data_IF_861126354303
#
_entry.id   IF_861126354303
#
_cell.length_a   1.000
_cell.length_b   1.000
_cell.length_c   1.000
_cell.angle_alpha   90.00
_cell.angle_beta   90.00
_cell.angle_gamma   90.00
#
_symmetry.space_group_name_H-M   'P 1'
#
loop_
_entity.id
_entity.type
_entity.pdbx_description
1 polymer ?
2 non-polymer ?
3 water ?
#
# COMPACT_ATOMS: atom_id res chain seq x y z
N UNK A 7 3.84 20.31 -0.67
CA UNK A 7 4.53 19.30 -1.53
C UNK A 7 4.74 18.00 -0.78
N UNK A 8 4.61 18.05 0.55
CA UNK A 8 4.80 16.84 1.35
C UNK A 8 3.55 15.96 1.39
N UNK A 9 2.42 16.51 0.94
CA UNK A 9 1.17 15.76 0.91
C UNK A 9 0.17 16.47 -0.02
N UNK A 10 0.19 16.06 -1.29
CA UNK A 10 -0.67 16.63 -2.31
C UNK A 10 -2.13 16.61 -1.90
N UNK A 11 -2.80 17.74 -2.15
CA UNK A 11 -4.22 17.93 -1.81
C UNK A 11 -5.12 17.21 -2.83
N UNK A 12 -5.13 15.89 -2.75
CA UNK A 12 -5.89 15.06 -3.69
C UNK A 12 -7.42 15.13 -3.69
N UNK A 13 -8.01 15.16 -4.88
CA UNK A 13 -9.47 15.11 -5.00
C UNK A 13 -9.77 13.61 -5.11
N UNK A 14 -10.23 13.02 -4.01
CA UNK A 14 -10.52 11.59 -3.96
C UNK A 14 -11.65 11.11 -4.88
N UNK A 15 -12.48 12.03 -5.38
CA UNK A 15 -13.59 11.64 -6.25
C UNK A 15 -13.14 11.46 -7.70
N UNK A 16 -11.92 11.88 -8.00
CA UNK A 16 -11.44 11.82 -9.38
C UNK A 16 -10.46 10.70 -9.74
N UNK A 17 -10.07 9.88 -8.77
CA UNK A 17 -9.14 8.79 -9.03
C UNK A 17 -9.84 7.50 -9.46
N UNK A 18 -9.07 6.56 -9.99
CA UNK A 18 -9.62 5.29 -10.46
C UNK A 18 -8.83 4.14 -9.87
N UNK A 19 -9.31 3.60 -8.75
CA UNK A 19 -8.62 2.48 -8.10
C UNK A 19 -8.82 1.20 -8.92
N UNK A 20 -7.89 0.23 -8.78
CA UNK A 20 -6.71 0.32 -7.91
C UNK A 20 -5.58 1.05 -8.62
N UNK A 21 -4.67 1.64 -7.85
CA UNK A 21 -3.58 2.37 -8.48
C UNK A 21 -2.42 2.58 -7.53
N UNK A 22 -1.34 3.13 -8.08
CA UNK A 22 -0.16 3.51 -7.32
C UNK A 22 -0.06 5.01 -7.65
N UNK A 23 0.21 5.84 -6.64
CA UNK A 23 0.30 7.29 -6.86
C UNK A 23 1.26 7.97 -5.89
N UNK A 24 2.13 8.83 -6.42
CA UNK A 24 3.05 9.58 -5.54
C UNK A 24 2.16 10.53 -4.75
N UNK A 25 2.19 10.43 -3.43
CA UNK A 25 1.33 11.26 -2.59
C UNK A 25 2.01 12.50 -2.02
N UNK A 26 3.33 12.53 -2.10
CA UNK A 26 4.08 13.67 -1.60
C UNK A 26 5.55 13.31 -1.48
N UNK A 27 6.38 14.32 -1.27
CA UNK A 27 7.82 14.09 -1.14
C UNK A 27 8.34 15.00 -0.05
N UNK A 28 9.12 14.45 0.88
CA UNK A 28 9.70 15.27 1.92
C UNK A 28 11.20 15.20 1.71
N UNK A 29 11.84 16.36 1.71
CA UNK A 29 13.29 16.43 1.52
C UNK A 29 13.95 16.46 2.88
N UNK A 30 14.99 15.65 3.06
CA UNK A 30 15.71 15.61 4.33
C UNK A 30 16.77 16.72 4.36
N UNK A 31 17.27 17.07 5.55
CA UNK A 31 18.29 18.12 5.70
C UNK A 31 19.51 18.01 4.78
N UNK A 32 19.95 16.78 4.50
CA UNK A 32 21.12 16.54 3.64
C UNK A 32 20.76 16.52 2.18
N UNK A 33 19.46 16.58 1.88
CA UNK A 33 19.07 16.58 0.48
C UNK A 33 18.56 15.29 -0.11
N UNK A 34 18.25 14.30 0.73
CA UNK A 34 17.70 13.04 0.22
C UNK A 34 16.20 13.25 0.09
N UNK A 35 15.51 12.38 -0.65
CA UNK A 35 14.06 12.53 -0.78
C UNK A 35 13.34 11.32 -0.21
N UNK A 36 12.24 11.58 0.48
CA UNK A 36 11.42 10.51 1.02
C UNK A 36 10.14 10.59 0.20
N UNK A 37 9.95 9.61 -0.69
CA UNK A 37 8.78 9.62 -1.54
C UNK A 37 7.65 8.85 -0.88
N UNK A 38 6.48 9.49 -0.79
CA UNK A 38 5.30 8.87 -0.18
C UNK A 38 4.40 8.32 -1.27
N UNK A 39 3.91 7.11 -1.06
CA UNK A 39 3.04 6.47 -2.05
C UNK A 39 1.69 6.01 -1.52
N UNK A 40 0.68 6.26 -2.34
CA UNK A 40 -0.71 5.90 -2.10
C UNK A 40 -0.94 4.60 -2.91
N UNK A 41 -0.99 3.48 -2.20
CA UNK A 41 -1.20 2.17 -2.80
C UNK A 41 -2.68 1.87 -2.58
N UNK A 42 -3.50 2.33 -3.52
CA UNK A 42 -4.94 2.21 -3.43
C UNK A 42 -5.56 0.92 -3.96
N UNK A 43 -6.15 0.15 -3.04
CA UNK A 43 -6.83 -1.10 -3.40
C UNK A 43 -8.27 -0.81 -3.84
N UNK A 44 -9.02 -0.09 -3.01
CA UNK A 44 -10.43 0.20 -3.30
C UNK A 44 -10.73 1.64 -3.67
N UNK A 45 -11.84 1.82 -4.38
CA UNK A 45 -12.26 3.15 -4.79
C UNK A 45 -12.70 3.90 -3.54
N UNK A 46 -12.18 5.12 -3.33
CA UNK A 46 -12.54 5.91 -2.16
C UNK A 46 -14.05 5.96 -1.94
N UNK A 47 -14.46 5.66 -0.72
CA UNK A 47 -15.87 5.72 -0.34
C UNK A 47 -16.86 4.77 -1.02
N UNK A 48 -16.34 3.69 -1.60
CA UNK A 48 -17.20 2.70 -2.26
C UNK A 48 -17.11 1.37 -1.50
N UNK A 49 -16.44 1.39 -0.36
CA UNK A 49 -16.27 0.18 0.42
C UNK A 49 -14.92 0.24 1.10
N UNK A 50 -14.71 -0.60 2.10
CA UNK A 50 -13.45 -0.60 2.82
C UNK A 50 -12.98 -2.02 3.12
N UNK A 51 -11.69 -2.16 3.36
CA UNK A 51 -11.09 -3.45 3.68
C UNK A 51 -11.36 -3.70 5.16
N UNK A 52 -11.78 -4.92 5.50
CA UNK A 52 -12.05 -5.30 6.89
C UNK A 52 -10.76 -5.10 7.70
N UNK A 53 -10.88 -4.70 8.97
CA UNK A 53 -9.70 -4.49 9.81
C UNK A 53 -8.74 -5.68 9.91
N UNK A 54 -9.28 -6.89 10.08
CA UNK A 54 -8.43 -8.07 10.19
C UNK A 54 -7.67 -8.26 8.89
N UNK A 55 -8.36 -8.10 7.78
CA UNK A 55 -7.72 -8.29 6.48
C UNK A 55 -6.63 -7.26 6.21
N UNK A 56 -6.85 -6.00 6.58
CA UNK A 56 -5.84 -5.00 6.30
C UNK A 56 -4.66 -5.21 7.24
N UNK A 57 -4.94 -5.75 8.42
CA UNK A 57 -3.90 -6.04 9.41
C UNK A 57 -3.01 -7.14 8.79
N UNK A 58 -3.63 -8.16 8.22
CA UNK A 58 -2.87 -9.22 7.59
C UNK A 58 -2.09 -8.67 6.40
N UNK A 59 -2.72 -7.80 5.61
CA UNK A 59 -2.05 -7.21 4.46
C UNK A 59 -0.82 -6.45 4.93
N UNK A 60 -0.95 -5.77 6.07
CA UNK A 60 0.17 -5.02 6.62
C UNK A 60 1.32 -5.99 6.89
N UNK A 61 1.03 -7.10 7.54
CA UNK A 61 2.06 -8.10 7.85
C UNK A 61 2.76 -8.67 6.61
N UNK A 62 1.97 -9.04 5.59
CA UNK A 62 2.51 -9.62 4.37
C UNK A 62 3.31 -8.67 3.49
N UNK A 63 2.79 -7.46 3.32
CA UNK A 63 3.45 -6.47 2.48
C UNK A 63 4.72 -5.89 3.07
N UNK A 64 4.85 -5.92 4.40
CA UNK A 64 6.08 -5.41 5.02
C UNK A 64 7.24 -6.15 4.37
N UNK A 65 7.12 -7.47 4.28
CA UNK A 65 8.19 -8.25 3.67
C UNK A 65 8.18 -8.32 2.15
N UNK A 66 7.02 -8.57 1.55
CA UNK A 66 6.95 -8.68 0.10
C UNK A 66 7.33 -7.41 -0.65
N UNK A 67 7.01 -6.24 -0.10
CA UNK A 67 7.39 -5.01 -0.78
C UNK A 67 8.92 -4.89 -0.72
N UNK A 68 9.50 -5.21 0.43
CA UNK A 68 10.95 -5.14 0.57
C UNK A 68 11.65 -6.16 -0.34
N UNK A 69 10.98 -7.26 -0.67
CA UNK A 69 11.58 -8.25 -1.57
C UNK A 69 11.71 -7.69 -2.99
N UNK A 70 10.86 -6.71 -3.32
CA UNK A 70 10.86 -6.17 -4.67
C UNK A 70 11.21 -4.69 -4.81
N UNK A 71 11.50 -4.02 -3.70
CA UNK A 71 11.79 -2.59 -3.75
C UNK A 71 12.74 -2.18 -2.62
N UNK A 72 13.79 -1.44 -2.97
CA UNK A 72 14.77 -0.97 -1.99
C UNK A 72 14.37 0.39 -1.40
N UNK A 73 14.90 0.69 -0.21
CA UNK A 73 14.62 1.96 0.44
C UNK A 73 13.29 2.08 1.17
N UNK A 74 12.58 0.96 1.33
CA UNK A 74 11.28 1.01 2.01
C UNK A 74 11.40 1.43 3.48
N UNK A 75 10.63 2.43 3.89
CA UNK A 75 10.66 2.85 5.28
C UNK A 75 9.71 1.90 6.01
N UNK A 76 8.47 1.84 5.55
CA UNK A 76 7.47 0.93 6.11
C UNK A 76 6.20 0.99 5.27
N UNK A 77 5.37 -0.04 5.39
CA UNK A 77 4.09 -0.11 4.67
C UNK A 77 3.02 -0.09 5.75
N UNK A 78 2.14 0.91 5.71
CA UNK A 78 1.10 1.02 6.73
C UNK A 78 -0.31 1.04 6.17
N UNK A 79 -1.28 0.56 6.96
CA UNK A 79 -2.66 0.57 6.49
C UNK A 79 -3.11 2.03 6.59
N UNK A 80 -3.95 2.49 5.66
CA UNK A 80 -4.47 3.86 5.75
C UNK A 80 -5.66 3.79 6.71
N UNK A 81 -5.91 4.88 7.42
CA UNK A 81 -7.03 4.92 8.34
C UNK A 81 -8.36 4.75 7.61
N UNK A 82 -8.41 5.14 6.34
CA UNK A 82 -9.65 5.02 5.57
C UNK A 82 -9.87 3.58 5.08
N UNK A 83 -8.85 2.75 5.26
CA UNK A 83 -8.89 1.34 4.90
C UNK A 83 -9.22 0.98 3.45
N UNK A 84 -8.89 1.85 2.50
CA UNK A 84 -9.11 1.53 1.09
C UNK A 84 -7.75 1.23 0.44
N UNK A 85 -6.70 1.33 1.24
CA UNK A 85 -5.37 1.06 0.73
C UNK A 85 -4.28 1.14 1.77
N UNK A 86 -3.03 1.04 1.30
CA UNK A 86 -1.86 1.10 2.16
C UNK A 86 -1.03 2.33 1.81
N UNK A 87 -0.29 2.82 2.80
CA UNK A 87 0.56 3.99 2.63
C UNK A 87 1.99 3.49 2.80
N UNK A 88 2.91 3.98 1.97
CA UNK A 88 4.30 3.55 2.06
C UNK A 88 5.28 4.67 1.74
N UNK A 89 6.23 4.90 2.64
CA UNK A 89 7.25 5.92 2.39
C UNK A 89 8.50 5.17 1.93
N UNK A 90 9.20 5.74 0.96
CA UNK A 90 10.39 5.13 0.39
C UNK A 90 11.51 6.18 0.31
N UNK A 91 12.74 5.78 0.61
CA UNK A 91 13.84 6.73 0.50
C UNK A 91 14.31 6.67 -0.94
N UNK A 92 14.20 7.79 -1.64
CA UNK A 92 14.62 7.83 -3.02
C UNK A 92 13.75 8.79 -3.80
N UNK A 93 14.21 9.19 -4.97
CA UNK A 93 13.42 10.10 -5.79
C UNK A 93 12.18 9.36 -6.26
N UNK A 94 11.14 10.11 -6.65
CA UNK A 94 9.90 9.49 -7.11
C UNK A 94 10.11 8.53 -8.27
N UNK A 95 9.45 7.38 -8.18
CA UNK A 95 9.54 6.39 -9.24
C UNK A 95 8.25 5.60 -9.22
N UNK A 96 7.17 6.24 -9.66
CA UNK A 96 5.87 5.57 -9.66
C UNK A 96 5.81 4.30 -10.48
N UNK A 97 6.50 4.29 -11.62
CA UNK A 97 6.51 3.09 -12.46
C UNK A 97 7.19 1.94 -11.71
N UNK A 98 8.37 2.19 -11.15
CA UNK A 98 9.08 1.16 -10.41
C UNK A 98 8.28 0.69 -9.20
N UNK A 99 7.66 1.62 -8.48
CA UNK A 99 6.89 1.23 -7.32
C UNK A 99 5.68 0.37 -7.73
N UNK A 100 5.07 0.70 -8.87
CA UNK A 100 3.92 -0.07 -9.33
C UNK A 100 4.34 -1.50 -9.62
N UNK A 101 5.48 -1.67 -10.28
CA UNK A 101 5.96 -3.02 -10.60
C UNK A 101 6.28 -3.82 -9.35
N UNK A 102 6.86 -3.18 -8.35
CA UNK A 102 7.18 -3.87 -7.09
C UNK A 102 5.88 -4.27 -6.40
N UNK A 103 4.92 -3.34 -6.36
CA UNK A 103 3.61 -3.56 -5.75
C UNK A 103 2.90 -4.72 -6.45
N UNK A 104 2.95 -4.73 -7.78
CA UNK A 104 2.32 -5.80 -8.52
C UNK A 104 2.93 -7.16 -8.17
N UNK A 105 4.26 -7.20 -8.04
CA UNK A 105 4.95 -8.43 -7.70
C UNK A 105 4.64 -8.86 -6.27
N UNK A 106 4.62 -7.90 -5.36
CA UNK A 106 4.32 -8.18 -3.95
C UNK A 106 2.87 -8.70 -3.83
N UNK A 107 1.99 -8.20 -4.69
CA UNK A 107 0.60 -8.65 -4.64
C UNK A 107 0.47 -10.07 -5.16
N UNK A 108 1.33 -10.47 -6.11
CA UNK A 108 1.26 -11.85 -6.59
C UNK A 108 1.74 -12.74 -5.45
N UNK A 109 2.78 -12.30 -4.76
CA UNK A 109 3.30 -13.05 -3.61
C UNK A 109 2.20 -13.18 -2.57
N UNK A 110 1.46 -12.10 -2.35
CA UNK A 110 0.39 -12.10 -1.36
C UNK A 110 -0.77 -13.02 -1.74
N UNK A 111 -1.20 -12.95 -3.00
CA UNK A 111 -2.30 -13.78 -3.48
C UNK A 111 -1.93 -15.27 -3.34
N UNK A 112 -0.65 -15.58 -3.55
CA UNK A 112 -0.20 -16.96 -3.44
C UNK A 112 0.31 -17.36 -2.07
N UNK A 113 0.17 -16.49 -1.07
CA UNK A 113 0.68 -16.81 0.27
C UNK A 113 -0.20 -17.86 0.95
N UNK A 114 0.21 -19.12 0.87
CA UNK A 114 -0.56 -20.20 1.46
C UNK A 114 0.03 -20.71 2.77
N UNK A 115 1.07 -20.04 3.24
CA UNK A 115 1.71 -20.44 4.49
C UNK A 115 1.12 -19.57 5.61
N UNK A 116 1.47 -19.86 6.87
CA UNK A 116 0.93 -19.04 7.95
C UNK A 116 1.36 -17.58 7.81
N UNK A 117 0.61 -16.68 8.43
CA UNK A 117 0.94 -15.26 8.38
C UNK A 117 2.16 -15.01 9.26
N UNK A 118 3.15 -14.26 8.76
CA UNK A 118 4.31 -14.04 9.61
C UNK A 118 4.04 -13.06 10.75
N UNK A 119 4.75 -13.27 11.86
CA UNK A 119 4.64 -12.40 13.02
C UNK A 119 3.32 -12.41 13.77
N UNK A 120 2.58 -13.51 13.68
CA UNK A 120 1.30 -13.57 14.37
C UNK A 120 1.40 -14.33 15.70
N UNK A 121 1.65 -13.57 16.76
CA UNK A 121 1.77 -14.14 18.10
C UNK A 121 1.78 -13.03 19.12
N UNK A 122 1.58 -13.43 20.38
CA UNK A 122 1.59 -12.56 21.55
C UNK A 122 2.87 -11.73 21.57
N UNK A 123 3.95 -12.39 21.18
CA UNK A 123 5.28 -11.81 21.21
C UNK A 123 5.61 -10.78 20.13
N UNK A 124 5.14 -11.03 18.91
CA UNK A 124 5.44 -10.18 17.76
C UNK A 124 4.33 -9.28 17.24
N UNK A 125 3.12 -9.42 17.78
CA UNK A 125 2.00 -8.63 17.28
C UNK A 125 1.10 -8.08 18.39
N UNK A 126 0.65 -6.84 18.22
CA UNK A 126 -0.22 -6.21 19.22
C UNK A 126 -1.69 -6.62 19.24
N UNK A 127 -2.12 -7.38 18.24
CA UNK A 127 -3.52 -7.84 18.17
C UNK A 127 -3.50 -9.11 17.32
N UNK A 128 -2.77 -10.12 17.77
CA UNK A 128 -2.62 -11.36 17.01
C UNK A 128 -3.91 -12.11 16.67
N UNK A 129 -4.96 -11.83 17.43
CA UNK A 129 -6.25 -12.48 17.20
C UNK A 129 -6.99 -11.86 16.01
N UNK A 130 -6.57 -10.68 15.57
CA UNK A 130 -7.26 -9.99 14.49
C UNK A 130 -6.59 -10.12 13.12
N UNK A 131 -6.73 -11.29 12.49
CA UNK A 131 -6.14 -11.54 11.17
C UNK A 131 -7.07 -12.29 10.21
N UNK A 132 -6.83 -12.16 8.91
CA UNK A 132 -7.67 -12.87 7.94
C UNK A 132 -6.89 -13.07 6.64
N UNK A 133 -6.16 -14.18 6.57
CA UNK A 133 -5.36 -14.51 5.39
C UNK A 133 -6.19 -14.65 4.12
N UNK A 134 -7.28 -15.40 4.20
CA UNK A 134 -8.13 -15.59 3.02
C UNK A 134 -8.57 -14.27 2.40
N UNK A 135 -9.09 -13.37 3.23
CA UNK A 135 -9.55 -12.07 2.72
C UNK A 135 -8.39 -11.24 2.20
N UNK A 136 -7.24 -11.36 2.85
CA UNK A 136 -6.05 -10.63 2.44
C UNK A 136 -5.66 -11.10 1.04
N UNK A 137 -5.60 -12.42 0.86
CA UNK A 137 -5.24 -13.00 -0.43
C UNK A 137 -6.21 -12.62 -1.52
N UNK A 138 -7.51 -12.64 -1.22
CA UNK A 138 -8.50 -12.29 -2.22
C UNK A 138 -8.41 -10.82 -2.63
N UNK A 139 -8.11 -9.94 -1.68
CA UNK A 139 -7.99 -8.52 -2.00
C UNK A 139 -6.83 -8.33 -2.98
N UNK A 140 -5.74 -9.07 -2.79
CA UNK A 140 -4.60 -8.99 -3.71
C UNK A 140 -5.04 -9.48 -5.09
N UNK A 141 -5.75 -10.60 -5.11
CA UNK A 141 -6.23 -11.16 -6.36
C UNK A 141 -7.13 -10.15 -7.08
N UNK A 142 -8.03 -9.51 -6.33
CA UNK A 142 -8.95 -8.53 -6.91
C UNK A 142 -8.19 -7.37 -7.57
N UNK A 143 -7.11 -6.92 -6.94
CA UNK A 143 -6.35 -5.81 -7.52
C UNK A 143 -5.68 -6.22 -8.83
N UNK A 144 -5.08 -7.40 -8.84
CA UNK A 144 -4.43 -7.90 -10.03
C UNK A 144 -5.45 -8.12 -11.15
N UNK A 145 -6.64 -8.60 -10.81
CA UNK A 145 -7.69 -8.84 -11.81
C UNK A 145 -8.12 -7.54 -12.48
N UNK A 146 -8.33 -6.53 -11.65
CA UNK A 146 -8.77 -5.21 -12.11
C UNK A 146 -7.66 -4.50 -12.88
N UNK A 147 -6.43 -4.60 -12.38
CA UNK A 147 -5.30 -3.98 -13.06
C UNK A 147 -4.81 -2.63 -12.56
N UNK A 148 -3.54 -2.57 -12.14
CA UNK A 148 -2.94 -1.33 -11.64
C UNK A 148 -2.56 -0.35 -12.75
N UNK A 149 -2.40 0.92 -12.38
CA UNK A 149 -1.94 1.95 -13.31
C UNK A 149 -1.40 3.06 -12.42
N UNK A 150 -0.59 3.94 -12.98
CA UNK A 150 -0.05 5.04 -12.20
C UNK A 150 -1.12 6.12 -12.27
N UNK A 151 -1.62 6.52 -11.11
CA UNK A 151 -2.69 7.52 -11.03
C UNK A 151 -2.15 8.94 -10.87
N UNK A 152 -2.61 9.86 -11.71
CA UNK A 152 -2.13 11.22 -11.57
C UNK A 152 -2.92 11.87 -10.45
N UNK A 153 -2.30 12.80 -9.76
CA UNK A 153 -2.98 13.47 -8.68
C UNK A 153 -3.78 14.64 -9.22
N UNK A 154 -5.09 14.56 -9.08
CA UNK A 154 -5.99 15.62 -9.50
C UNK A 154 -6.22 16.41 -8.20
N UNK A 155 -5.73 17.66 -8.15
CA UNK A 155 -5.88 18.50 -6.96
C UNK A 155 -7.25 19.14 -6.81
N UNK A 156 -7.59 19.49 -5.57
CA UNK A 156 -8.85 20.17 -5.24
C UNK A 156 -8.65 21.65 -5.60
N UNK A 157 -9.58 22.24 -6.35
CA UNK A 157 -9.44 23.64 -6.75
C UNK A 157 -9.48 24.57 -5.54
N UNK A 158 -10.25 24.20 -4.52
CA UNK A 158 -10.33 25.02 -3.32
C UNK A 158 -10.77 26.45 -3.67
X LIG B 1 0.14 -7.36 13.83
#
# INVERSE_FOLDING_TARGET
MPDMANVESFDLDHTKVKAPYVRLAGVKTTPKGDQISKYDLRFLQPNQGAIDPAAIHTLEHLLAGYMRDHLEGVVDVSPMGCRTGMYMAVIGEPDEQGVMKAFEAALKDTAGHDQPIPGVSELECGNYRDHDLAAARQHARDVLDQGLKVQETILLERGSHHHHHH
ZN ZN
#
